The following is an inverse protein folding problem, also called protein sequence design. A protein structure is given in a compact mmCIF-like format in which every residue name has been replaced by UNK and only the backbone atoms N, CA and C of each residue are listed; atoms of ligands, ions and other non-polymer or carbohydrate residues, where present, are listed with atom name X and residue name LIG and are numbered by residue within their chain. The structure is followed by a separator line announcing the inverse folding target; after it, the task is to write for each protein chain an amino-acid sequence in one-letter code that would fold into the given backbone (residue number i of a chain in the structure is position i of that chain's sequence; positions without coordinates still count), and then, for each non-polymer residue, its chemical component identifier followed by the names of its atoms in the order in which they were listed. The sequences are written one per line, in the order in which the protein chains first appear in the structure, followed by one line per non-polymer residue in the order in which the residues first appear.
data_IF_423337883865
#
_entry.id   IF_423337883865
#
_cell.length_a   1.000
_cell.length_b   1.000
_cell.length_c   1.000
_cell.angle_alpha   90.00
_cell.angle_beta   90.00
_cell.angle_gamma   90.00
#
_symmetry.space_group_name_H-M   'P 1'
#
loop_
_entity.id
_entity.type
_entity.pdbx_description
1 polymer ?
#
# COMPACT_ATOMS: atom_id res chain seq x y z
N UNK A 1 8.28 -10.89 71.98
CA UNK A 1 7.88 -10.92 70.40
C UNK A 1 8.30 -10.17 69.77
N UNK A 2 9.10 -10.11 68.87
CA UNK A 2 9.31 -9.08 68.31
C UNK A 2 8.54 -9.12 67.14
N UNK A 3 8.25 -7.90 66.29
CA UNK A 3 7.38 -7.61 65.35
C UNK A 3 8.50 -7.27 64.11
N UNK A 4 8.10 -8.36 62.92
CA UNK A 4 9.21 -7.90 62.22
C UNK A 4 8.40 -7.02 60.99
N UNK A 5 8.78 -5.67 60.89
CA UNK A 5 8.71 -4.68 60.01
C UNK A 5 8.89 -5.45 58.59
N UNK A 6 7.76 -5.52 57.39
CA UNK A 6 8.13 -5.51 56.46
C UNK A 6 8.18 -4.45 55.53
N UNK A 7 9.62 -4.29 55.01
CA UNK A 7 10.07 -2.96 54.62
C UNK A 7 9.48 -3.02 52.93
N UNK A 8 8.62 -1.89 52.72
CA UNK A 8 7.99 -1.49 51.50
C UNK A 8 8.63 -1.24 50.61
N UNK A 9 9.68 -1.94 49.67
CA UNK A 9 10.49 -1.65 48.29
C UNK A 9 9.46 -0.88 47.40
N UNK A 10 9.65 0.22 46.86
CA UNK A 10 8.86 1.49 46.08
C UNK A 10 8.81 0.16 44.73
N UNK A 11 8.48 0.26 43.90
CA UNK A 11 8.21 -0.16 42.45
C UNK A 11 8.98 -0.01 41.60
N UNK A 12 10.35 -0.42 40.92
CA UNK A 12 11.37 0.02 40.25
C UNK A 12 10.44 0.70 39.14
N UNK A 13 11.23 2.06 38.29
CA UNK A 13 10.51 2.88 37.47
C UNK A 13 10.35 1.66 36.53
N UNK A 14 9.35 1.90 35.87
CA UNK A 14 8.98 1.04 34.57
C UNK A 14 9.91 1.41 33.56
N UNK A 15 10.61 0.77 32.96
CA UNK A 15 12.09 0.88 32.23
C UNK A 15 11.05 1.03 30.74
N UNK A 16 11.83 2.18 29.76
CA UNK A 16 11.05 2.71 28.57
C UNK A 16 11.12 0.79 27.65
N UNK A 17 9.78 0.48 27.46
CA UNK A 17 10.33 -0.68 26.50
C UNK A 17 10.61 -0.38 25.14
N UNK A 18 12.01 -1.70 24.80
CA UNK A 18 12.13 -1.41 23.79
C UNK A 18 11.41 -0.68 22.80
N UNK A 19 11.64 0.54 21.81
CA UNK A 19 11.26 0.70 20.86
C UNK A 19 11.52 -0.16 19.54
N UNK A 20 10.83 -1.29 20.00
CA UNK A 20 10.49 -2.31 18.71
C UNK A 20 9.82 -1.56 18.24
N UNK A 21 9.81 -1.82 16.53
CA UNK A 21 8.73 -1.49 15.22
C UNK A 21 7.29 -1.85 15.68
N UNK A 22 6.69 -0.94 16.33
CA UNK A 22 5.29 -1.27 16.58
C UNK A 22 5.02 -1.16 15.43
N UNK A 23 4.01 -2.29 14.81
CA UNK A 23 3.52 -2.70 13.68
C UNK A 23 1.81 -1.64 13.91
N UNK A 24 1.93 -0.44 12.49
CA UNK A 24 0.73 0.69 12.57
C UNK A 24 -0.77 -0.61 12.82
N UNK A 25 -1.85 -0.52 13.72
CA UNK A 25 -3.06 -0.30 13.18
C UNK A 25 -3.54 -0.45 11.96
N UNK A 26 -3.86 -1.60 11.65
CA UNK A 26 -4.23 -1.63 10.25
C UNK A 26 -6.17 -0.71 10.24
N UNK A 27 -6.21 0.76 9.27
CA UNK A 27 -7.51 1.15 9.31
C UNK A 27 -8.59 -0.16 8.53
N UNK A 28 -9.68 0.72 9.19
CA UNK A 28 -11.03 0.38 8.22
C UNK A 28 -11.42 1.37 7.39
N UNK A 29 -11.84 0.91 6.20
CA UNK A 29 -12.32 2.49 5.58
C UNK A 29 -13.28 1.58 4.50
N UNK A 30 -14.59 2.08 3.93
CA UNK A 30 -14.86 1.82 3.03
C UNK A 30 -14.05 1.51 1.90
N UNK A 31 -14.56 0.92 0.42
CA UNK A 31 -13.53 1.01 -0.84
C UNK A 31 -14.21 2.33 -1.60
N UNK A 32 -15.22 2.85 -1.28
CA UNK A 32 -15.15 4.14 -1.94
C UNK A 32 -14.73 5.49 -1.08
N UNK A 33 -14.64 5.03 0.10
CA UNK A 33 -13.70 6.08 0.70
C UNK A 33 -12.48 5.69 0.22
N UNK A 34 -11.52 4.56 0.81
CA UNK A 34 -10.38 4.04 0.15
C UNK A 34 -9.89 4.53 -1.63
N UNK A 35 -10.67 4.26 -2.35
CA UNK A 35 -10.34 4.55 -3.81
C UNK A 35 -10.38 6.04 -4.13
N UNK A 36 -10.77 6.93 -3.07
CA UNK A 36 -11.18 8.10 -3.27
C UNK A 36 -9.85 8.75 -2.89
N UNK A 37 -8.93 8.05 -2.61
CA UNK A 37 -7.75 8.76 -1.72
C UNK A 37 -6.99 8.94 -3.31
N UNK A 38 -6.33 9.99 -2.92
CA UNK A 38 -5.16 10.69 -4.20
C UNK A 38 -3.92 11.41 -3.45
N UNK A 39 -3.99 11.73 -2.31
CA UNK A 39 -2.97 11.90 -1.76
C UNK A 39 -1.89 11.43 -0.91
N UNK A 40 -0.68 11.02 -0.97
CA UNK A 40 0.35 9.96 -0.44
C UNK A 40 1.43 11.32 0.55
N UNK A 41 1.54 11.10 1.68
CA UNK A 41 2.66 11.60 2.37
C UNK A 41 3.65 10.75 2.57
N UNK A 42 4.44 10.58 2.09
CA UNK A 42 5.84 9.59 1.63
C UNK A 42 7.13 10.05 3.02
N UNK A 43 7.42 8.62 3.56
CA UNK A 43 8.61 8.70 4.18
C UNK A 43 9.65 9.78 4.23
N UNK A 44 10.16 10.35 5.15
CA UNK A 44 11.41 10.49 4.81
C UNK A 44 12.50 9.98 4.95
N UNK A 45 12.48 8.73 5.26
CA UNK A 45 13.59 7.65 4.81
C UNK A 45 13.22 6.33 4.27
N UNK A 46 14.34 5.66 3.98
CA UNK A 46 13.67 4.32 3.42
C UNK A 46 12.97 3.29 3.98
N UNK A 47 12.90 3.64 5.51
CA UNK A 47 11.91 2.95 6.36
C UNK A 47 10.94 3.29 7.01
N UNK A 48 10.93 4.90 6.79
CA UNK A 48 9.88 5.53 7.11
C UNK A 48 8.68 5.33 6.44
N UNK A 49 7.25 4.66 7.41
CA UNK A 49 5.99 4.65 6.28
C UNK A 49 5.60 5.26 6.02
N UNK A 50 4.84 5.22 4.50
CA UNK A 50 4.27 5.94 3.60
C UNK A 50 2.75 6.18 3.96
N UNK A 51 2.03 7.20 4.27
CA UNK A 51 0.51 7.37 4.36
C UNK A 51 -0.21 7.64 3.09
N UNK A 52 -1.31 7.46 3.10
CA UNK A 52 -2.37 7.91 2.04
C UNK A 52 -3.23 8.18 2.87
N UNK A 53 -3.87 9.62 2.79
CA UNK A 53 -5.05 10.22 3.18
C UNK A 53 -5.83 10.06 2.39
N UNK A 54 -7.05 9.77 3.24
CA UNK A 54 -8.56 9.63 2.34
C UNK A 54 -9.15 11.20 2.61
N UNK A 55 -10.14 11.23 1.68
CA UNK A 55 -10.90 12.42 1.92
C UNK A 55 -11.49 12.69 2.98
N UNK A 56 -12.01 11.80 4.08
CA UNK A 56 -12.27 11.94 5.44
C UNK A 56 -10.98 12.10 6.50
N UNK A 57 -9.70 11.82 5.76
CA UNK A 57 -8.74 12.04 6.99
C UNK A 57 -8.46 10.80 7.73
N UNK A 58 -8.59 9.40 7.17
CA UNK A 58 -7.78 8.59 7.59
C UNK A 58 -6.49 8.67 6.96
N UNK A 59 -5.59 8.39 8.11
CA UNK A 59 -4.02 8.48 7.92
C UNK A 59 -3.68 7.09 7.25
N UNK A 60 -3.31 5.80 6.33
CA UNK A 60 -3.42 4.92 6.32
C UNK A 60 -2.18 4.08 5.74
N UNK A 61 -1.63 3.67 6.30
CA UNK A 61 -0.43 2.48 5.92
C UNK A 61 -0.73 1.30 5.54
N UNK A 62 -1.40 0.76 6.75
CA UNK A 62 -1.85 -0.73 6.14
C UNK A 62 -3.83 -0.36 6.72
N UNK A 63 -4.24 -1.45 6.12
CA UNK A 63 -6.12 -1.38 5.88
C UNK A 63 -6.49 -2.93 6.42
N UNK A 64 -7.88 -2.75 7.10
CA UNK A 64 -8.01 -4.08 7.07
C UNK A 64 -9.37 -3.95 6.32
N UNK A 65 -9.90 -4.90 5.53
CA UNK A 65 -11.00 -5.27 4.77
C UNK A 65 -11.36 -6.40 4.39
N UNK A 66 -12.79 -6.53 4.90
CA UNK A 66 -13.89 -7.93 4.88
C UNK A 66 -14.64 -7.58 3.65
N UNK A 67 -14.84 -8.32 2.70
CA UNK A 67 -15.62 -8.05 1.33
C UNK A 67 -15.78 -9.72 1.18
N UNK A 68 -16.59 -9.25 -0.43
CA UNK A 68 -17.13 -10.79 -1.16
C UNK A 68 -15.57 -10.81 -1.77
N UNK A 69 -15.17 -11.85 -2.08
CA UNK A 69 -13.95 -12.04 -3.40
C UNK A 69 -14.72 -12.68 -4.60
N UNK A 70 -15.13 -11.47 -5.54
CA UNK A 70 -15.77 -11.44 -6.67
C UNK A 70 -14.87 -11.98 -7.44
N UNK A 71 -13.29 -12.46 -8.13
CA UNK A 71 -12.42 -12.27 -8.66
C UNK A 71 -11.21 -12.40 -8.77
N UNK A 72 -10.32 -13.84 -9.48
CA UNK A 72 -9.25 -13.64 -9.05
C UNK A 72 -8.36 -13.60 -10.15
N UNK A 73 -7.51 -13.55 -10.68
CA UNK A 73 -6.55 -13.45 -12.19
C UNK A 73 -5.53 -12.85 -11.76
N UNK A 74 -4.34 -13.57 -12.53
CA UNK A 74 -3.07 -14.03 -13.39
C UNK A 74 -2.93 -12.63 -13.61
N UNK A 75 -1.98 -11.41 -13.34
CA UNK A 75 -1.72 -9.99 -13.69
C UNK A 75 0.06 -10.33 -14.66
N UNK A 76 -0.03 -9.71 -15.67
CA UNK A 76 1.09 -9.50 -15.95
C UNK A 76 1.24 -10.94 -17.32
N UNK A 77 2.28 -10.98 -17.80
CA UNK A 77 2.35 -11.83 -18.92
C UNK A 77 3.21 -12.82 -18.46
N UNK A 78 4.08 -13.24 -17.40
CA UNK A 78 5.10 -13.88 -16.12
C UNK A 78 3.65 -14.74 -15.43
N UNK A 79 2.81 -14.01 -15.56
CA UNK A 79 1.84 -14.89 -14.21
C UNK A 79 2.26 -14.88 -12.85
N UNK A 80 3.21 -13.58 -12.46
CA UNK A 80 3.64 -14.32 -11.05
C UNK A 80 2.94 -13.41 -10.18
N UNK A 81 2.33 -12.20 -10.58
CA UNK A 81 1.51 -11.49 -9.35
C UNK A 81 -0.13 -12.01 -9.68
N UNK A 82 -1.05 -11.83 -8.03
CA UNK A 82 -2.24 -12.44 -8.01
C UNK A 82 -2.62 -11.25 -8.08
N UNK A 83 -4.16 -10.72 -8.88
CA UNK A 83 -5.15 -9.70 -8.76
C UNK A 83 -6.24 -10.54 -7.75
N UNK A 84 -7.02 -9.90 -6.94
CA UNK A 84 -8.34 -10.06 -6.29
C UNK A 84 -8.96 -8.88 -5.76
N UNK A 85 -10.36 -9.13 -6.65
CA UNK A 85 -11.00 -8.32 -6.52
C UNK A 85 -11.95 -8.46 -5.25
N UNK A 86 -12.09 -7.50 -3.78
CA UNK A 86 -12.97 -7.72 -3.11
C UNK A 86 -14.01 -6.55 -2.90
N UNK A 87 -15.21 -7.06 -2.90
CA UNK A 87 -16.15 -6.02 -3.08
C UNK A 87 -16.67 -6.24 -1.51
N UNK A 88 -17.00 -4.00 -1.30
CA UNK A 88 -18.09 -4.15 -0.20
C UNK A 88 -19.50 -3.77 -1.27
N UNK A 89 -20.47 -3.06 0.25
CA UNK A 89 -21.38 -2.44 -0.65
C UNK A 89 -20.90 -1.47 -1.36
N UNK A 90 -19.98 -0.49 -1.20
CA UNK A 90 -19.90 0.97 -1.79
C UNK A 90 -18.85 0.72 -2.64
N UNK A 91 -18.00 -0.48 -2.96
CA UNK A 91 -17.36 -0.46 -3.89
C UNK A 91 -16.32 -1.16 -4.05
N UNK A 92 -15.03 -1.88 -4.93
CA UNK A 92 -14.86 -2.99 -4.84
C UNK A 92 -12.76 -2.28 -5.06
N UNK A 93 -12.57 -3.43 -3.49
CA UNK A 93 -10.88 -2.95 -3.39
C UNK A 93 -10.03 -4.10 -4.48
N UNK A 94 -9.03 -3.38 -5.16
CA UNK A 94 -7.91 -3.93 -5.88
C UNK A 94 -7.10 -4.40 -4.70
N UNK A 95 -6.60 -5.59 -4.96
CA UNK A 95 -5.52 -6.25 -4.13
C UNK A 95 -4.32 -6.89 -5.27
N UNK A 96 -3.43 -6.39 -4.78
CA UNK A 96 -2.22 -7.29 -5.71
C UNK A 96 -0.80 -7.96 -4.84
N UNK A 97 -0.95 -9.31 -4.76
CA UNK A 97 0.08 -9.83 -4.36
C UNK A 97 1.27 -10.54 -5.35
N UNK A 98 2.20 -10.72 -5.29
CA UNK A 98 3.15 -11.25 -6.16
C UNK A 98 4.10 -12.26 -5.43
N UNK A 99 5.67 -12.27 -5.99
CA UNK A 99 7.01 -13.05 -5.23
C UNK A 99 7.58 -12.35 -4.25
N UNK A 100 6.99 -11.10 -3.76
CA UNK A 100 7.35 -10.43 -2.33
C UNK A 100 6.33 -10.79 -1.44
N UNK A 101 5.20 -11.65 -1.78
CA UNK A 101 4.20 -11.86 -0.75
C UNK A 101 3.77 -13.04 -0.81
N UNK A 102 4.64 -14.30 -0.82
CA UNK A 102 4.37 -15.66 -1.52
C UNK A 102 3.10 -16.03 -0.68
N UNK A 103 2.86 -16.11 0.18
CA UNK A 103 1.78 -17.12 1.15
C UNK A 103 0.46 -16.11 0.92
N UNK A 104 0.80 -14.72 0.48
CA UNK A 104 -0.92 -13.92 0.35
C UNK A 104 -0.81 -14.20 -1.04
N UNK A 105 0.28 -14.66 -1.93
CA UNK A 105 0.11 -14.93 -3.51
C UNK A 105 -0.68 -16.42 -3.45
N UNK A 106 -0.28 -17.12 -2.62
CA UNK A 106 -0.93 -18.25 -2.77
C UNK A 106 -1.89 -18.80 -1.91
N UNK A 107 -2.27 -17.84 -1.19
CA UNK A 107 -3.96 -17.97 -0.30
C UNK A 107 -4.41 -17.12 -1.75
N UNK A 108 -4.39 -16.14 -2.37
CA UNK A 108 -5.47 -15.75 -3.13
C UNK A 108 -5.50 -16.10 -4.25
N UNK A 109 -4.78 -17.31 -4.71
CA UNK A 109 -4.54 -18.04 -6.05
C UNK A 109 -5.36 -19.18 -5.19
N UNK A 110 -5.62 -19.63 -4.38
CA UNK A 110 -6.45 -20.69 -3.86
C UNK A 110 -8.07 -20.47 -3.52
N UNK A 111 -7.94 -19.22 -3.70
CA UNK A 111 -9.65 -18.33 -4.23
C UNK A 111 -10.12 -18.39 -5.09
N UNK A 112 -8.80 -18.79 -6.10
CA UNK A 112 -9.71 -18.74 -7.78
C UNK A 112 -10.96 -19.47 -7.82
N UNK A 113 -10.76 -20.80 -7.40
CA UNK A 113 -11.78 -22.23 -7.16
C UNK A 113 -13.59 -21.98 -5.88
N UNK A 114 -13.21 -21.25 -5.47
CA UNK A 114 -13.75 -20.53 -4.25
C UNK A 114 -14.92 -19.48 -4.79
N UNK A 115 -14.32 -18.52 -5.35
CA UNK A 115 -14.73 -17.28 -5.60
C UNK A 115 -16.65 -18.00 -5.81
N UNK A 116 -17.42 -16.88 -5.24
CA UNK A 116 -18.03 -15.37 -4.75
C UNK A 116 -17.32 -16.52 -3.44
N UNK A 117 -16.20 -15.91 -2.19
CA UNK A 117 -16.07 -16.37 -0.99
C UNK A 117 -16.10 -14.64 -0.26
N UNK A 118 -16.63 -14.98 1.35
CA UNK A 118 -15.88 -13.80 2.17
C UNK A 118 -14.96 -13.68 2.42
N UNK A 119 -14.03 -13.17 2.57
CA UNK A 119 -12.49 -12.62 2.41
C UNK A 119 -12.10 -11.67 3.63
N UNK A 120 -11.06 -11.99 4.44
CA UNK A 120 -10.79 -10.27 5.26
C UNK A 120 -9.41 -10.34 4.48
N UNK A 121 -8.63 -8.89 4.05
CA UNK A 121 -7.81 -9.02 3.72
C UNK A 121 -6.94 -8.10 4.79
N UNK A 122 -5.57 -8.17 5.31
CA UNK A 122 -4.60 -6.96 5.96
C UNK A 122 -3.50 -6.50 5.09
N UNK A 123 -3.47 -5.47 4.84
CA UNK A 123 -2.23 -5.24 3.92
C UNK A 123 -1.91 -3.85 4.10
N UNK A 124 -0.68 -4.03 3.33
CA UNK A 124 -0.43 -2.29 3.37
C UNK A 124 -0.88 -1.27 1.94
N UNK A 125 -1.41 -0.18 2.66
CA UNK A 125 -1.55 0.52 1.13
C UNK A 125 -0.74 0.90 0.47
N UNK A 126 -1.11 0.96 -0.94
CA UNK A 126 -0.25 1.58 -1.68
C UNK A 126 -1.11 2.20 -3.06
N UNK A 127 0.02 3.31 -3.50
CA UNK A 127 -0.56 4.20 -4.63
C UNK A 127 -0.01 4.09 -5.81
N UNK A 128 -0.25 4.12 -7.02
CA UNK A 128 0.37 4.04 -8.20
C UNK A 128 -0.52 5.17 -8.93
N UNK A 129 0.80 5.99 -9.78
CA UNK A 129 0.15 7.11 -10.36
C UNK A 129 0.85 6.84 -11.74
N UNK A 130 0.20 6.18 -12.81
CA UNK A 130 0.77 6.43 -14.41
C UNK A 130 1.11 7.78 -15.02
N UNK A 131 -0.24 8.10 -14.42
CA UNK A 131 -0.03 10.03 -15.54
C UNK A 131 0.26 11.16 -14.02
N UNK A 132 0.78 11.67 -14.24
CA UNK A 132 0.57 13.01 -13.52
C UNK A 132 -0.75 13.27 -13.10
N UNK A 133 -1.17 13.50 -11.29
CA UNK A 133 -2.48 13.71 -11.33
C UNK A 133 -3.55 12.22 -11.50
N UNK A 134 -3.15 11.23 -12.01
CA UNK A 134 -4.03 10.27 -11.83
C UNK A 134 -3.50 8.93 -11.41
N UNK A 135 -3.74 9.45 -9.77
CA UNK A 135 -3.72 8.54 -8.62
C UNK A 135 -4.54 7.09 -8.46
N UNK A 136 -4.25 6.06 -8.21
CA UNK A 136 -4.87 4.99 -7.60
C UNK A 136 -4.58 4.51 -7.01
N UNK A 137 -5.60 3.63 -5.81
CA UNK A 137 -4.83 2.99 -4.74
C UNK A 137 -5.24 1.31 -4.95
N UNK A 138 -4.20 0.61 -4.08
CA UNK A 138 -5.01 -0.66 -3.94
C UNK A 138 -3.93 -1.06 -2.66
N UNK A 139 -4.19 -2.60 -2.13
CA UNK A 139 -3.58 -3.53 -1.31
C UNK A 139 -2.51 -4.11 -1.58
N UNK A 140 -1.64 -3.96 -0.80
CA UNK A 140 -0.67 -5.30 -0.84
C UNK A 140 -0.52 -6.12 0.31
N UNK A 141 -1.37 -7.49 -0.17
CA UNK A 141 -1.57 -8.43 1.00
C UNK A 141 -0.19 -8.72 2.25
N UNK A 142 -0.72 -8.62 3.41
CA UNK A 142 0.21 -9.38 4.62
C UNK A 142 -0.73 -10.80 4.44
N UNK A 143 -1.80 -10.40 4.62
CA UNK A 143 -2.37 -11.57 5.58
C UNK A 143 -4.20 -11.75 4.45
N UNK A 144 -4.38 -12.91 3.94
CA UNK A 144 -5.51 -13.34 3.32
C UNK A 144 -6.11 -14.62 3.95
N UNK A 145 -7.21 -14.20 4.31
CA UNK A 145 -7.79 -15.68 5.54
C UNK A 145 -9.75 -15.70 4.35
N UNK A 146 -10.53 -16.86 4.49
CA UNK A 146 -11.87 -17.06 4.18
C UNK A 146 -12.52 -16.82 5.46
N UNK A 147 -13.27 -15.92 5.50
CA UNK A 147 -14.50 -15.73 6.55
C UNK A 147 -15.66 -15.58 6.83
N UNK A 148 -16.83 -15.70 7.59
CA UNK A 148 -18.06 -15.97 7.87
C UNK A 148 -18.62 -14.76 7.42
N UNK A 149 -19.83 -14.89 6.91
CA UNK A 149 -20.71 -13.63 6.97
C UNK A 149 -20.62 -12.80 8.41
N UNK A 150 -20.83 -13.18 9.49
CA UNK A 150 -20.91 -12.48 10.93
C UNK A 150 -19.51 -12.02 10.45
N UNK A 151 -18.29 -12.17 10.74
CA UNK A 151 -17.12 -11.28 10.74
C UNK A 151 -17.41 -10.18 9.29
N UNK A 152 -17.84 -10.55 8.37
CA UNK A 152 -18.19 -9.54 7.30
C UNK A 152 -19.28 -8.20 7.84
N UNK A 153 -20.32 -8.89 8.72
CA UNK A 153 -21.08 -7.65 9.15
C UNK A 153 -20.67 -7.27 11.04
N UNK A 154 -19.49 -7.46 11.23
CA UNK A 154 -19.25 -7.10 11.80
C UNK A 154 -17.82 -6.00 11.80
N UNK A 155 -17.45 -6.44 10.38
CA UNK A 155 -16.55 -5.42 10.09
C UNK A 155 -17.48 -4.31 9.03
N UNK A 156 -18.38 -4.48 8.56
CA UNK A 156 -19.55 -3.44 8.24
C UNK A 156 -19.85 -2.64 8.76
N UNK A 157 -20.38 -2.89 10.75
CA UNK A 157 -20.67 -2.13 11.39
C UNK A 157 -18.93 -1.08 12.15
N UNK A 158 -18.17 -1.78 12.20
CA UNK A 158 -16.86 -1.30 12.72
C UNK A 158 -16.31 -0.23 11.69
N UNK A 159 -16.71 -0.65 10.44
CA UNK A 159 -16.25 0.35 9.76
C UNK A 159 -17.59 1.50 9.21
N UNK A 160 -18.48 1.54 9.46
CA UNK A 160 -19.56 2.19 9.77
C UNK A 160 -19.27 3.74 10.87
N UNK A 161 -19.23 2.90 11.79
CA UNK A 161 -18.78 4.20 13.08
C UNK A 161 -17.63 4.88 13.06
N UNK A 162 -16.41 4.28 12.29
CA UNK A 162 -15.06 4.98 12.06
C UNK A 162 -15.65 5.97 10.83
N UNK A 163 -15.96 5.82 9.86
CA UNK A 163 -16.50 6.33 8.93
C UNK A 163 -16.99 7.80 9.10
N UNK A 164 -18.51 7.28 10.32
CA UNK A 164 -19.00 8.35 11.17
C UNK A 164 -18.30 8.91 11.84
N UNK A 165 -17.40 8.72 12.72
CA UNK A 165 -16.44 9.45 13.57
C UNK A 165 -15.88 10.63 12.53
N UNK A 166 -14.87 10.17 11.64
CA UNK A 166 -14.42 10.76 10.43
C UNK A 166 -15.00 11.73 9.93
N UNK A 167 -16.32 11.57 9.20
CA UNK A 167 -17.72 12.43 8.89
C UNK A 167 -17.60 13.46 9.87
N UNK A 168 -17.65 13.49 11.04
CA UNK A 168 -18.09 14.55 11.88
C UNK A 168 -16.61 15.48 11.86
N UNK A 169 -15.43 15.10 12.08
CA UNK A 169 -14.63 15.52 11.93
C UNK A 169 -14.66 16.70 11.14
N UNK A 170 -14.59 16.08 9.85
CA UNK A 170 -14.42 16.74 8.71
C UNK A 170 -15.67 17.95 8.34
N UNK A 171 -16.50 17.74 8.97
CA UNK A 171 -17.80 18.86 9.05
C UNK A 171 -17.66 19.65 10.56
N UNK A 172 -17.11 19.64 11.46
CA UNK A 172 -16.44 20.38 12.56
C UNK A 172 -15.32 21.45 12.20
N UNK A 173 -14.58 20.70 11.11
CA UNK A 173 -12.96 21.53 10.48
C UNK A 173 -13.95 22.54 9.33
N UNK A 174 -15.28 21.98 8.70
CA UNK A 174 -15.34 22.57 7.56
C UNK A 174 -16.53 23.93 8.30
N UNK A 175 -17.16 24.13 9.44
CA UNK A 175 -17.62 24.57 10.14
C UNK A 175 -16.95 25.47 10.36
N UNK A 176 -15.84 25.46 10.74
CA UNK A 176 -14.72 26.75 11.51
C UNK A 176 -13.33 26.20 10.98
N UNK A 177 -12.96 26.85 9.59
CA UNK A 177 -11.97 26.77 8.77
C UNK A 177 -10.49 26.62 9.35
N UNK A 178 -10.50 27.31 10.34
CA UNK A 178 -9.43 27.97 10.99
C UNK A 178 -9.44 27.62 12.30
N UNK A 179 -10.41 25.89 12.56
CA UNK A 179 -10.26 25.65 14.01
C UNK A 179 -8.70 25.04 13.90
N UNK A 180 -8.16 25.18 15.53
CA UNK A 180 -7.12 24.33 15.92
C UNK A 180 -7.01 22.96 16.33
N UNK A 181 -5.92 22.16 15.96
CA UNK A 181 -6.03 20.85 16.67
C UNK A 181 -6.38 21.13 18.04
N UNK A 182 -5.88 21.44 18.99
CA UNK A 182 -6.11 21.55 20.61
C UNK A 182 -7.79 21.69 20.31
N UNK A 183 -8.38 23.11 19.75
CA UNK A 183 -9.78 23.35 19.97
C UNK A 183 -10.80 21.73 19.34
N UNK A 184 -10.05 21.38 18.36
CA UNK A 184 -10.85 19.90 18.20
C UNK A 184 -10.92 18.67 19.14
N UNK A 185 -9.56 19.07 19.64
CA UNK A 185 -8.74 17.89 20.55
C UNK A 185 -10.01 17.72 22.30
N UNK A 186 -9.91 19.30 22.46
CA UNK A 186 -10.75 19.79 23.45
C UNK A 186 -12.33 19.69 23.40
N UNK A 187 -12.27 19.26 22.44
CA UNK A 187 -14.13 18.98 21.88
C UNK A 187 -14.53 17.90 22.20
N UNK A 188 -13.33 17.06 22.82
CA UNK A 188 -13.27 15.67 22.75
C UNK A 188 -13.25 14.71 21.65
N UNK A 189 -12.72 15.24 20.27
CA UNK A 189 -12.28 14.48 19.87
C UNK A 189 -10.81 13.88 19.90
N UNK A 190 -11.16 12.62 19.06
CA UNK A 190 -9.61 11.62 19.31
C UNK A 190 -8.47 12.58 18.00
N UNK A 191 -7.43 12.75 18.73
CA UNK A 191 -6.39 13.54 18.20
C UNK A 191 -5.82 12.91 17.04
N UNK A 192 -5.79 11.81 16.27
CA UNK A 192 -5.35 11.19 14.95
C UNK A 192 -6.69 11.24 14.18
N UNK A 193 -8.00 11.19 14.56
CA UNK A 193 -9.07 11.98 14.01
C UNK A 193 -8.77 13.47 13.39
N UNK A 194 -8.91 14.18 14.63
CA UNK A 194 -9.09 15.78 14.49
C UNK A 194 -7.71 16.06 13.51
N UNK A 195 -5.70 15.35 13.23
CA UNK A 195 -5.20 15.72 12.82
C UNK A 195 -5.58 15.11 11.23
N UNK A 196 -6.14 14.16 11.13
CA UNK A 196 -6.62 13.45 9.71
C UNK A 196 -7.82 14.55 9.31
N UNK A 197 -8.80 15.78 9.84
CA UNK A 197 -9.56 15.90 9.44
C UNK A 197 -8.70 17.14 8.53
N UNK A 198 -7.86 17.85 9.59
CA UNK A 198 -7.26 18.65 9.32
C UNK A 198 -6.32 18.98 7.50
N UNK A 199 -6.08 17.84 7.73
CA UNK A 199 -4.97 16.89 6.37
C UNK A 199 -5.74 17.17 5.25
N UNK A 200 -7.16 16.25 5.17
CA UNK A 200 -7.87 15.97 4.36
C UNK A 200 -8.71 17.71 4.14
N UNK A 201 -8.88 18.56 5.19
CA UNK A 201 -9.24 19.98 4.86
C UNK A 201 -8.04 20.74 3.58
N UNK A 202 -7.06 20.11 4.11
CA UNK A 202 -5.76 20.65 2.80
C UNK A 202 -5.81 20.32 1.64
N UNK A 203 -5.71 19.20 1.61
CA UNK A 203 -5.05 18.44 0.56
C UNK A 203 -6.81 18.29 -0.27
N UNK A 204 -7.64 17.48 0.27
CA UNK A 204 -9.20 17.68 -0.30
C UNK A 204 -9.93 18.82 -0.73
N UNK A 205 -9.59 19.78 -0.07
CA UNK A 205 -10.86 21.27 0.56
C UNK A 205 -11.84 20.85 0.71
N UNK A 206 -13.17 21.29 0.38
CA UNK A 206 -14.47 21.37 0.31
C UNK A 206 -14.99 19.57 0.06
N UNK A 207 -14.41 18.49 0.35
CA UNK A 207 -14.89 17.42 0.27
C UNK A 207 -16.57 16.98 0.33
N UNK A 208 -16.68 16.26 -0.74
CA UNK A 208 -18.64 15.66 -0.53
C UNK A 208 -18.53 14.30 0.36
N UNK A 209 -19.09 15.38 1.76
CA UNK A 209 -19.18 14.32 2.83
C UNK A 209 -20.67 13.73 2.37
N UNK A 210 -21.85 13.83 1.59
CA UNK A 210 -22.51 13.38 1.57
C UNK A 210 -22.71 12.17 0.58
N UNK A 211 -21.79 11.55 -0.11
CA UNK A 211 -21.76 10.82 -0.63
C UNK A 211 -20.96 9.47 0.08
N UNK A 212 -20.14 9.97 1.05
CA UNK A 212 -19.58 8.74 2.27
C UNK A 212 -20.95 8.48 3.33
N UNK A 213 -22.12 9.77 3.80
CA UNK A 213 -22.73 9.71 4.43
C UNK A 213 -23.75 8.31 4.14
N UNK A 214 -24.26 8.47 2.60
CA UNK A 214 -24.73 7.77 1.55
C UNK A 214 -24.70 6.25 1.76
N UNK A 215 -22.93 5.95 1.49
CA UNK A 215 -22.37 4.72 1.67
C UNK A 215 -22.50 4.28 2.58
N UNK A 216 -22.01 4.83 3.89
CA UNK A 216 -22.85 4.15 5.41
C UNK A 216 -24.03 3.39 5.55
N UNK A 217 -24.88 4.16 4.74
CA UNK A 217 -26.83 3.59 4.73
C UNK A 217 -26.47 2.64 4.08
N UNK A 218 -26.10 2.51 3.01
CA UNK A 218 -25.84 1.55 1.92
C UNK A 218 -25.27 0.06 2.60
N UNK A 219 -24.40 0.26 3.45
CA UNK A 219 -23.13 -0.50 3.75
C UNK A 219 -24.07 -1.34 4.64
N UNK A 220 -24.59 -0.47 5.74
CA UNK A 220 -25.68 -0.87 7.16
C UNK A 220 -26.84 -1.02 6.65
N UNK A 221 -27.90 -0.98 5.99
CA UNK A 221 -28.81 -0.75 5.57
C UNK A 221 -29.23 -2.86 5.81
N UNK A 222 -29.06 -3.19 5.32
CA UNK A 222 -28.73 -4.30 5.33
C UNK A 222 -28.71 -5.59 5.97
N UNK A 223 -28.45 -4.97 7.34
CA UNK A 223 -28.02 -5.77 8.51
C UNK A 223 -28.93 -4.99 9.70
N UNK A 224 -29.98 -3.69 9.32
CA UNK A 224 -31.36 -3.85 9.83
C UNK A 224 -32.26 -4.58 10.30
N UNK A 225 -32.55 -5.00 11.09
CA UNK A 225 -34.27 -5.98 11.12
C UNK A 225 -35.16 -5.52 9.78
N UNK A 226 -35.45 -6.14 9.25
CA UNK A 226 -36.63 -6.02 8.10
C UNK A 226 -35.47 -5.22 6.40
N UNK A 227 -34.22 -5.04 6.66
CA UNK A 227 -33.50 -5.10 5.87
C UNK A 227 -33.61 -5.82 4.84
N UNK A 228 -33.77 -5.35 3.69
CA UNK A 228 -33.66 -7.05 2.48
C UNK A 228 -32.12 -6.91 2.06
N UNK A 229 -31.42 -8.21 2.46
CA UNK A 229 -29.76 -8.06 2.07
C UNK A 229 -30.33 -8.76 0.29
N UNK A 230 -29.65 -7.53 -0.22
CA UNK A 230 -29.88 -7.39 -1.89
C UNK A 230 -29.05 -9.02 -2.15
N UNK A 231 -29.74 -9.97 -2.55
CA UNK A 231 -29.01 -11.21 -2.63
C UNK A 231 -28.35 -10.82 -3.69
N UNK A 232 -27.21 -10.66 -4.07
CA UNK A 232 -26.26 -10.22 -5.19
C UNK A 232 -26.01 -12.06 -5.97
N UNK A 233 -27.17 -12.28 -6.51
CA UNK A 233 -27.15 -13.80 -7.52
C UNK A 233 -26.35 -13.37 -8.27
N UNK A 234 -25.11 -13.59 -7.89
CA UNK A 234 -23.78 -13.88 -8.76
C UNK A 234 -24.36 -14.51 -10.24
N UNK A 235 -25.01 -14.25 -11.29
CA UNK A 235 -25.01 -14.53 -12.18
C UNK A 235 -23.42 -14.67 -13.07
N UNK A 236 -23.02 -15.28 -13.50
CA UNK A 236 -21.44 -15.13 -14.49
C UNK A 236 -22.13 -14.50 -15.91
N UNK A 237 -22.40 -12.81 -15.65
CA UNK A 237 -22.54 -11.71 -16.69
C UNK A 237 -21.08 -11.70 -17.41
N UNK A 238 -21.05 -12.10 -18.56
CA UNK A 238 -20.75 -11.70 -19.92
C UNK A 238 -20.40 -10.52 -19.85
N UNK A 239 -19.57 -9.62 -20.10
CA UNK A 239 -19.29 -8.37 -20.31
C UNK A 239 -20.57 -7.64 -21.19
N UNK A 240 -21.98 -6.86 -20.55
CA UNK A 240 -22.69 -5.92 -21.58
C UNK A 240 -21.73 -4.96 -22.01
N UNK A 241 -21.38 -4.39 -23.10
CA UNK A 241 -20.58 -2.90 -23.84
C UNK A 241 -21.17 -1.91 -22.81
N UNK A 242 -20.54 -1.15 -22.34
CA UNK A 242 -21.53 0.09 -21.65
C UNK A 242 -21.29 1.04 -22.71
N UNK A 243 -22.48 1.65 -23.43
CA UNK A 243 -22.68 3.10 -23.93
C UNK A 243 -22.33 3.76 -22.42
N UNK A 244 -21.68 4.91 -22.87
CA UNK A 244 -21.43 6.34 -21.70
C UNK A 244 -22.38 6.72 -22.04
N UNK A 245 -23.29 7.03 -20.73
CA UNK A 245 -24.42 7.89 -20.16
C UNK A 245 -23.28 9.13 -19.52
N UNK A 246 -23.75 9.87 -20.01
CA UNK A 246 -23.02 11.80 -19.47
C UNK A 246 -23.23 11.63 -17.96
N UNK A 247 -22.41 12.11 -17.32
CA UNK A 247 -22.74 13.03 -15.69
C UNK A 247 -22.68 11.77 -14.74
N UNK A 248 -21.74 11.20 -14.29
CA UNK A 248 -21.12 10.84 -13.16
C UNK A 248 -19.40 10.60 -13.17
N UNK A 249 -18.49 11.10 -12.40
CA UNK A 249 -17.38 10.30 -12.33
C UNK A 249 -16.83 9.45 -12.66
N UNK A 250 -16.36 9.03 -13.85
CA UNK A 250 -16.07 7.36 -13.97
C UNK A 250 -15.17 7.16 -12.98
N UNK A 251 -15.77 6.17 -12.14
CA UNK A 251 -14.23 5.05 -11.91
C UNK A 251 -13.77 4.74 -13.19
N UNK A 252 -12.33 4.37 -13.29
CA UNK A 252 -11.34 4.46 -14.37
C UNK A 252 -12.50 3.08 -14.87
N UNK A 253 -12.30 3.14 -16.26
CA UNK A 253 -12.50 1.84 -17.26
C UNK A 253 -11.05 1.11 -17.06
N UNK A 254 -11.59 0.23 -16.76
CA UNK A 254 -10.77 -1.55 -16.91
C UNK A 254 -9.59 -1.34 -17.88
N UNK A 255 -9.80 -0.53 -18.72
CA UNK A 255 -8.70 -0.24 -19.59
C UNK A 255 -7.64 0.72 -19.18
N UNK A 256 -7.42 0.92 -17.95
CA UNK A 256 -7.05 2.16 -17.52
C UNK A 256 -6.13 2.14 -16.02
N UNK A 257 -6.76 0.60 -15.81
CA UNK A 257 -5.97 0.11 -14.66
C UNK A 257 -4.86 -0.68 -14.96
N UNK A 258 -3.16 0.45 -14.76
CA UNK A 258 -1.93 -0.55 -15.35
C UNK A 258 -2.31 -1.73 -14.30
N UNK A 259 -2.02 -2.79 -15.21
CA UNK A 259 -1.49 -3.84 -15.15
C UNK A 259 -0.07 -3.24 -14.52
N UNK A 260 0.33 -3.93 -12.75
CA UNK A 260 1.30 -3.83 -12.56
C UNK A 260 2.73 -4.48 -13.24
N UNK A 261 3.40 -3.92 -14.21
CA UNK A 261 4.26 -4.12 -14.46
C UNK A 261 5.44 -3.93 -13.69
N UNK A 262 6.42 -5.36 -13.12
CA UNK A 262 8.13 -4.80 -12.90
C UNK A 262 8.31 -3.47 -13.94
N UNK A 263 8.94 -2.67 -13.51
CA UNK A 263 9.00 -1.36 -14.13
C UNK A 263 9.76 -1.83 -15.66
N UNK A 264 8.43 -1.31 -16.52
CA UNK A 264 8.46 -1.57 -17.70
C UNK A 264 10.40 -1.44 -17.86
N UNK A 265 10.67 -3.04 -18.78
CA UNK A 265 11.57 -3.33 -19.43
C UNK A 265 12.05 -1.76 -20.26
N UNK A 266 12.41 -1.18 -20.24
CA UNK A 266 12.92 0.31 -21.01
C UNK A 266 12.46 -0.11 -22.61
N UNK A 267 11.87 0.67 -23.11
CA UNK A 267 11.86 0.61 -24.89
C UNK A 267 12.92 0.02 -25.00
N UNK A 268 13.04 -1.36 -26.11
CA UNK A 268 13.81 -2.07 -26.26
C UNK A 268 14.82 -1.17 -27.08
N UNK A 269 16.28 -0.69 -26.00
CA UNK A 269 16.92 -0.45 -26.98
C UNK A 269 17.47 -0.50 -28.42
N UNK A 270 17.60 0.19 -29.10
CA UNK A 270 18.28 -0.09 -30.59
C UNK A 270 19.71 -0.93 -30.32
N UNK A 271 19.50 -1.63 -31.31
CA UNK A 271 20.72 -2.77 -31.18
C UNK A 271 21.85 -2.07 -30.54
N UNK A 272 22.11 -0.64 -31.27
CA UNK A 272 23.35 0.04 -31.35
C UNK A 272 23.73 0.18 -29.39
N UNK A 273 22.11 0.53 -28.57
CA UNK A 273 22.56 1.04 -27.37
C UNK A 273 22.64 -0.19 -26.42
N UNK A 274 21.99 -1.40 -26.88
CA UNK A 274 22.44 -2.60 -26.15
C UNK A 274 23.69 -3.02 -25.87
N UNK A 275 24.82 -2.92 -27.39
CA UNK A 275 26.08 -2.89 -27.55
C UNK A 275 26.68 -2.51 -26.72
N UNK A 276 26.49 -0.98 -26.96
CA UNK A 276 27.45 0.15 -25.64
C UNK A 276 26.95 -0.27 -24.39
N UNK A 277 26.02 -0.61 -24.08
CA UNK A 277 25.19 -1.07 -22.19
C UNK A 277 26.33 -1.78 -22.33
N UNK A 278 26.64 -3.35 -23.03
CA UNK A 278 26.89 -4.68 -22.73
C UNK A 278 28.62 -4.18 -22.82
N UNK A 279 29.29 -3.43 -23.39
CA UNK A 279 30.46 -2.80 -23.12
C UNK A 279 30.87 -2.39 -22.24
N UNK A 280 30.14 -1.69 -21.65
CA UNK A 280 30.04 -0.73 -20.25
C UNK A 280 29.88 -1.41 -19.53
N UNK A 281 28.88 -2.68 -19.39
CA UNK A 281 29.30 -3.81 -17.72
C UNK A 281 29.94 -4.34 -18.13
N UNK A 282 31.08 -4.99 -19.49
CA UNK A 282 31.70 -5.92 -19.58
C UNK A 282 32.83 -5.01 -19.07
N UNK A 283 33.56 -3.99 -19.61
CA UNK A 283 34.65 -2.31 -18.67
C UNK A 283 34.10 -2.26 -17.07
N UNK A 284 33.50 -2.33 -16.75
CA UNK A 284 33.30 -1.99 -15.15
C UNK A 284 33.44 -3.50 -14.71
N UNK A 285 33.63 -5.01 -15.00
CA UNK A 285 33.41 -5.95 -14.90
C UNK A 285 35.21 -6.69 -14.83
N UNK A 286 35.33 -6.13 -15.28
CA UNK A 286 36.87 -6.17 -15.98
C UNK A 286 37.78 -5.22 -14.96
N UNK A 287 37.16 -4.17 -14.51
CA UNK A 287 37.89 -3.46 -13.44
C UNK A 287 37.33 -3.87 -11.93
N UNK A 288 36.29 -4.54 -11.69
CA UNK A 288 35.83 -5.24 -10.70
C UNK A 288 37.13 -6.50 -10.36
N UNK A 289 37.68 -6.99 -11.23
CA UNK A 289 38.13 -8.33 -11.40
C UNK A 289 39.72 -7.78 -11.62
N UNK A 290 40.53 -6.95 -11.56
CA UNK A 290 41.86 -6.26 -11.87
C UNK A 290 41.84 -5.65 -10.55
N UNK A 291 41.07 -5.02 -10.09
CA UNK A 291 40.89 -4.64 -8.31
C UNK A 291 41.05 -5.39 -7.66
N UNK A 292 40.54 -6.90 -7.87
CA UNK A 292 39.95 -7.76 -6.55
C UNK A 292 41.29 -8.47 -5.97
N UNK A 293 41.21 -8.21 -5.23
CA UNK A 293 42.38 -8.36 -4.08
C UNK A 293 41.31 -9.96 -2.96
N UNK A 294 42.49 -10.30 -2.05
CA UNK A 294 41.82 -11.72 -1.08
C UNK A 294 40.61 -11.26 -0.74
N UNK A 295 40.40 -9.59 -0.37
CA UNK A 295 39.33 -9.05 0.15
C UNK A 295 38.28 -8.47 -0.29
N UNK A 296 38.93 -8.38 -1.98
CA UNK A 296 37.38 -7.81 -2.49
C UNK A 296 38.07 -6.85 -3.21
N UNK A 297 37.40 -5.74 -4.10
CA UNK A 297 37.60 -4.48 -4.81
C UNK A 297 36.65 -3.69 -3.97
N UNK A 298 37.58 -2.54 -3.84
CA UNK A 298 36.39 -1.48 -3.37
C UNK A 298 35.57 -0.45 -3.81
N UNK A 299 34.71 -0.39 -3.47
CA UNK A 299 34.30 0.69 -4.80
C UNK A 299 34.31 1.49 -4.77
N UNK A 300 34.91 2.90 -4.62
CA UNK A 300 35.68 3.99 -4.89
C UNK A 300 36.84 3.50 -5.62
N UNK A 301 37.92 2.47 -5.46
CA UNK A 301 38.51 2.16 -6.48
C UNK A 301 38.06 1.61 -7.69
N UNK A 302 36.78 0.91 -7.86
CA UNK A 302 36.50 0.78 -9.01
C UNK A 302 35.97 2.30 -10.16
N UNK A 303 35.24 3.25 -8.97
CA UNK A 303 34.84 4.02 -9.60
C UNK A 303 36.28 5.40 -9.98
N UNK A 304 36.76 5.03 -9.16
CA UNK A 304 38.27 5.70 -9.80
C UNK A 304 38.95 5.13 -11.06
N UNK A 305 38.74 4.16 -11.21
CA UNK A 305 39.24 3.01 -12.23
C UNK A 305 37.96 3.50 -13.12
N UNK A 306 36.79 3.35 -13.19
CA UNK A 306 36.42 3.56 -14.50
C UNK A 306 36.30 5.29 -14.87
N UNK A 307 36.60 6.12 -14.09
CA UNK A 307 36.47 6.94 -14.36
C UNK A 307 37.58 7.57 -15.49
N UNK A 308 38.50 6.98 -15.17
CA UNK A 308 39.87 6.87 -16.80
C UNK A 308 40.17 6.71 -17.96
N UNK A 309 38.10 5.73 -17.51
CA UNK A 309 37.61 5.15 -19.34
C UNK A 309 36.94 6.37 -19.61
N UNK A 310 36.80 7.32 -18.90
CA UNK A 310 35.52 8.18 -19.52
C UNK A 310 33.87 8.12 -18.90
N UNK A 311 34.00 6.93 -18.23
CA UNK A 311 32.59 6.51 -17.75
C UNK A 311 32.19 7.71 -16.16
N UNK A 312 30.82 7.69 -16.35
CA UNK A 312 30.31 8.57 -15.05
C UNK A 312 30.24 7.81 -14.02
N UNK A 313 30.26 8.61 -12.74
CA UNK A 313 29.90 7.88 -11.38
C UNK A 313 28.65 7.11 -11.51
N UNK A 314 27.68 7.69 -12.23
CA UNK A 314 26.01 7.03 -12.10
C UNK A 314 26.40 6.24 -13.40
N UNK A 315 27.05 5.94 -14.19
CA UNK A 315 26.94 4.87 -15.02
C UNK A 315 27.44 3.50 -14.87
N UNK A 316 28.73 3.68 -14.00
CA UNK A 316 29.41 2.91 -13.15
C UNK A 316 28.42 2.00 -12.58
N UNK A 317 27.70 2.96 -11.62
CA UNK A 317 26.65 2.39 -10.43
C UNK A 317 25.62 1.61 -10.95
N UNK A 318 25.25 2.24 -12.07
CA UNK A 318 24.35 1.26 -13.03
C UNK A 318 24.76 0.45 -13.67
N UNK A 319 25.82 -0.13 -13.93
CA UNK A 319 26.60 -0.97 -14.52
C UNK A 319 27.00 -2.01 -13.41
N UNK A 320 27.14 -2.08 -12.02
CA UNK A 320 27.51 -2.83 -11.10
C UNK A 320 25.94 -3.18 -10.18
N UNK A 321 25.07 -2.80 -10.66
CA UNK A 321 23.54 -3.08 -10.40
C UNK A 321 23.19 -3.88 -11.29
N UNK A 322 23.65 -3.96 -12.23
CA UNK A 322 22.95 -4.89 -13.75
C UNK A 322 24.10 -5.82 -13.32
N UNK A 323 25.01 -6.08 -13.21
CA UNK A 323 26.15 -7.36 -12.64
C UNK A 323 25.87 -7.59 -11.69
N UNK A 324 25.62 -7.38 -10.48
CA UNK A 324 25.25 -8.01 -9.32
C UNK A 324 23.78 -8.26 -9.92
N UNK A 325 22.50 -8.06 -10.11
CA UNK A 325 21.03 -8.63 -10.24
C UNK A 325 21.33 -9.89 -11.59
N UNK A 326 22.66 -10.12 -12.61
CA UNK A 326 23.65 -11.05 -13.39
C UNK A 326 23.74 -12.10 -13.14
N UNK A 327 24.12 -11.76 -11.26
CA UNK A 327 24.86 -12.35 -10.52
C UNK A 327 26.46 -12.69 -10.71
N UNK A 328 27.00 -12.02 -11.21
CA UNK A 328 28.20 -12.28 -12.20
C UNK A 328 29.38 -11.22 -11.25
N UNK A 329 28.93 -10.44 -10.22
CA UNK A 329 29.29 -9.42 -9.08
C UNK A 329 28.37 -9.89 -7.46
N UNK A 330 29.24 -9.38 -6.59
CA UNK A 330 28.11 -9.57 -5.34
C UNK A 330 29.24 -9.07 -4.08
N UNK A 331 28.47 -8.58 -3.28
CA UNK A 331 29.06 -7.39 -2.51
C UNK A 331 28.96 -7.91 -1.32
N UNK A 332 30.14 -9.24 -0.35
CA UNK A 332 30.20 -9.63 0.50
C UNK A 332 30.37 -8.98 1.80
N UNK A 333 30.84 -7.33 1.61
CA UNK A 333 30.31 -6.41 3.07
C UNK A 333 30.43 -5.20 2.51
N UNK A 334 29.60 -4.08 2.81
CA UNK A 334 29.61 -2.86 2.67
C UNK A 334 30.68 -2.15 1.53
N UNK A 335 30.47 -1.91 0.29
CA UNK A 335 31.66 -1.08 -0.08
C UNK A 335 32.69 -2.04 -0.35
N UNK A 336 32.57 -2.95 -0.84
CA UNK A 336 33.52 -4.07 -1.12
C UNK A 336 32.64 -5.10 -1.97
N UNK A 337 33.55 -5.21 -3.54
CA UNK A 337 32.56 -5.84 -4.64
C UNK A 337 33.61 -7.29 -5.04
N UNK A 338 32.88 -8.48 -4.77
CA UNK A 338 33.59 -9.31 -5.26
C UNK A 338 32.93 -10.38 -6.24
N UNK A 339 33.17 -10.85 -7.73
CA UNK A 339 33.45 -11.78 -8.97
C UNK A 339 33.34 -12.86 -8.29
N UNK A 340 31.62 -13.99 -8.94
CA UNK A 340 31.28 -14.99 -8.64
C UNK A 340 32.15 -16.05 -8.87
#
# INVERSE_FOLDING_TARGET
MEGKQASFLPPAPAGEAPKGLRREVAHRAFAQEFNASRHEIKGQGEKDPSFIVTPLGAKVNRIHVVGVCTDVEPVGESGEVWRARISDPSGVFSVYAGNYQPEAAQAIKELENKTPCFVAVTGKARTYEPEPGSVFVSIRPEAVTVVDEATRDQWLLDTARRTQERLAAVAAVRAEPHVTLEALVGRGMAKPVAEGALLAQQHYGLTDTERFAHAIKQCVSPLLPGGSVPVVRLEKREAPGFAPTSQAQAAPTEAAMPTWRPPAAAPKPDAAAEAATEALDNGVLANVQRLEGQKGARWDDILQASATGGVSAEQVEEALNRLMDKGLVYEPTLGILKTT
#
